data_IF_035525277564
#
_entry.id   IF_035525277564
#
_cell.length_a   1.000
_cell.length_b   1.000
_cell.length_c   1.000
_cell.angle_alpha   90.00
_cell.angle_beta   90.00
_cell.angle_gamma   90.00
#
_symmetry.space_group_name_H-M   'P 1'
#
loop_
_entity.id
_entity.type
_entity.pdbx_description
1 polymer ?
#
# COMPACT_ATOMS: atom_id res chain seq x y z
N UNK A 1 3.17 12.74 1.48
CA UNK A 1 1.96 12.73 1.40
C UNK A 1 1.72 12.96 -0.26
N UNK A 2 1.31 11.80 -1.19
CA UNK A 2 0.69 12.07 -2.57
C UNK A 2 -0.67 12.77 -3.15
N UNK A 3 -1.19 13.67 -3.45
CA UNK A 3 -2.78 13.75 -3.94
C UNK A 3 -2.52 13.65 -5.44
N UNK A 4 -3.74 13.31 -6.21
CA UNK A 4 -4.21 12.59 -6.98
C UNK A 4 -5.19 13.58 -7.25
N UNK A 5 -4.79 14.69 -8.65
CA UNK A 5 -5.83 15.84 -8.83
C UNK A 5 -6.39 15.60 -10.44
N UNK A 6 -7.29 16.32 -10.65
CA UNK A 6 -8.07 16.25 -12.08
C UNK A 6 -8.38 17.65 -11.79
N UNK A 7 -8.17 18.31 -13.08
CA UNK A 7 -8.34 19.93 -12.82
C UNK A 7 -8.19 20.20 -11.56
N UNK A 8 -9.58 20.99 -11.15
CA UNK A 8 -9.43 21.84 -9.25
C UNK A 8 -10.04 20.61 -8.51
N UNK A 9 -10.08 19.20 -8.89
CA UNK A 9 -11.02 18.50 -8.21
C UNK A 9 -9.94 17.05 -7.27
N UNK A 10 -9.85 17.36 -6.32
CA UNK A 10 -8.99 16.44 -5.23
C UNK A 10 -9.68 14.96 -5.58
N UNK A 11 -8.85 13.63 -5.96
CA UNK A 11 -10.09 12.48 -6.33
C UNK A 11 -9.36 12.02 -5.20
N UNK A 12 -7.98 11.76 -4.84
CA UNK A 12 -7.33 10.60 -3.79
C UNK A 12 -6.31 11.26 -3.20
N UNK A 13 -5.64 10.29 -1.96
CA UNK A 13 -4.01 10.77 -1.61
C UNK A 13 -3.87 9.13 -1.11
N UNK A 14 -2.63 9.45 -0.87
CA UNK A 14 -1.63 8.26 -0.41
C UNK A 14 -0.78 8.49 0.12
N UNK A 15 0.14 8.38 1.47
CA UNK A 15 1.62 8.81 2.15
C UNK A 15 2.14 7.02 1.82
N UNK A 16 3.28 8.00 1.19
CA UNK A 16 5.27 7.13 0.73
C UNK A 16 5.85 7.59 1.21
N UNK A 17 6.38 6.29 1.96
CA UNK A 17 7.92 6.58 3.22
C UNK A 17 8.65 5.43 2.29
N UNK A 18 10.43 5.67 2.69
CA UNK A 18 11.29 4.66 2.85
C UNK A 18 11.38 4.25 4.12
N UNK A 19 10.80 4.44 5.21
CA UNK A 19 11.04 4.36 6.61
C UNK A 19 10.12 3.13 6.80
N UNK A 20 10.64 1.69 7.50
CA UNK A 20 9.46 0.97 7.95
C UNK A 20 9.18 1.37 8.88
N UNK A 21 7.66 1.20 9.31
CA UNK A 21 7.35 1.65 11.05
C UNK A 21 7.30 0.46 11.76
N UNK A 22 7.32 0.59 13.24
CA UNK A 22 8.15 -0.70 14.04
C UNK A 22 7.12 -1.73 14.33
N UNK A 23 5.72 -1.79 13.99
CA UNK A 23 4.51 -2.92 13.48
C UNK A 23 5.08 -3.56 12.52
N UNK A 24 5.99 -3.67 11.56
CA UNK A 24 6.51 -4.22 10.38
C UNK A 24 7.47 -5.22 10.69
N UNK A 25 8.16 -4.70 11.69
CA UNK A 25 9.46 -5.79 12.30
C UNK A 25 9.02 -7.02 12.55
N UNK A 26 7.58 -7.58 12.27
CA UNK A 26 7.69 -8.98 12.82
C UNK A 26 6.89 -10.10 11.80
N UNK A 27 6.42 -9.18 10.50
CA UNK A 27 6.45 -9.62 9.14
C UNK A 27 7.86 -10.56 8.77
N UNK A 28 7.94 -11.79 7.92
CA UNK A 28 8.93 -12.37 7.47
C UNK A 28 8.66 -11.54 5.66
N UNK A 29 9.29 -10.52 5.77
CA UNK A 29 9.36 -10.05 4.46
C UNK A 29 10.46 -10.41 3.47
N UNK A 30 9.51 -10.62 1.84
CA UNK A 30 10.40 -11.52 1.08
C UNK A 30 11.62 -10.84 0.60
N UNK A 31 11.44 -9.38 0.38
CA UNK A 31 12.79 -8.44 -0.08
C UNK A 31 13.38 -8.59 1.11
N UNK A 32 14.86 -8.78 1.01
CA UNK A 32 16.14 -8.83 2.88
C UNK A 32 16.90 -7.30 2.35
N UNK A 33 16.61 -6.72 1.73
CA UNK A 33 17.41 -4.95 1.58
C UNK A 33 16.05 -4.45 2.65
N UNK A 34 17.31 -3.34 2.14
CA UNK A 34 16.15 -2.05 2.84
C UNK A 34 16.12 -0.97 2.00
N UNK A 35 15.74 -1.16 1.13
CA UNK A 35 15.07 -0.30 -0.42
C UNK A 35 14.15 -0.54 -0.86
N UNK A 36 13.29 -0.50 0.89
CA UNK A 36 12.10 -0.58 -0.19
C UNK A 36 10.73 0.57 0.13
N UNK A 37 9.84 0.83 -0.51
CA UNK A 37 8.87 1.45 -0.30
C UNK A 37 7.66 1.14 0.61
N UNK A 38 7.28 1.82 1.69
CA UNK A 38 6.20 1.67 2.53
C UNK A 38 4.85 2.42 1.92
N UNK A 39 3.38 2.26 1.64
CA UNK A 39 2.48 2.68 1.05
C UNK A 39 1.45 2.70 2.20
N UNK A 40 0.87 4.16 2.83
CA UNK A 40 -0.10 4.35 3.89
C UNK A 40 -0.93 4.81 3.37
N UNK A 41 -2.40 4.68 3.95
CA UNK A 41 -3.40 5.85 4.03
C UNK A 41 -4.01 6.18 2.37
N UNK A 42 -3.65 4.54 1.32
CA UNK A 42 -4.37 5.19 -0.09
C UNK A 42 -5.75 5.28 0.41
N UNK A 43 -6.47 6.45 -0.07
CA UNK A 43 -7.74 6.81 -0.30
C UNK A 43 -7.95 7.81 -1.31
N UNK A 44 -9.41 7.14 -1.86
CA UNK A 44 -9.97 7.44 -3.45
C UNK A 44 -11.14 8.24 -2.86
N UNK A 45 -11.73 9.76 -2.98
CA UNK A 45 -12.84 9.83 -2.80
C UNK A 45 -14.10 8.76 -3.03
N UNK A 46 -15.18 8.90 -2.22
CA UNK A 46 -15.88 8.04 -2.53
C UNK A 46 -16.56 8.12 -3.93
N UNK A 47 -16.62 9.41 -4.96
CA UNK A 47 -17.07 10.04 -5.72
C UNK A 47 -16.39 8.91 -6.97
N UNK A 48 -15.25 8.83 -6.76
CA UNK A 48 -14.49 8.43 -7.97
C UNK A 48 -13.91 7.13 -7.83
N UNK A 49 -14.28 6.09 -6.78
CA UNK A 49 -14.44 5.14 -6.30
C UNK A 49 -14.59 4.24 -7.53
N UNK A 50 -14.04 2.79 -7.94
CA UNK A 50 -14.95 2.00 -8.97
C UNK A 50 -14.08 2.56 -10.64
N UNK A 51 -13.55 3.53 -10.53
CA UNK A 51 -12.64 4.49 -11.74
C UNK A 51 -11.26 3.87 -12.56
N UNK A 52 -10.75 2.77 -11.50
CA UNK A 52 -9.59 2.45 -11.94
C UNK A 52 -8.26 3.63 -11.55
N UNK A 53 -8.56 4.48 -10.42
CA UNK A 53 -7.65 5.29 -10.10
C UNK A 53 -6.82 4.96 -8.85
N UNK A 54 -7.37 3.78 -8.33
CA UNK A 54 -6.46 3.55 -7.15
C UNK A 54 -5.02 2.34 -7.80
N UNK A 55 -5.75 1.94 -8.77
CA UNK A 55 -4.56 1.03 -9.58
C UNK A 55 -3.72 1.42 -10.19
N UNK A 56 -4.27 3.06 -10.95
CA UNK A 56 -3.35 3.96 -11.40
C UNK A 56 -2.30 4.80 -10.60
N UNK A 57 -2.63 5.06 -9.11
CA UNK A 57 -1.62 5.38 -8.41
C UNK A 57 -0.92 4.30 -8.04
N UNK A 58 -0.99 2.75 -7.69
CA UNK A 58 -0.46 2.55 -7.57
C UNK A 58 0.59 1.95 -8.19
N UNK A 59 0.32 1.87 -9.54
CA UNK A 59 1.30 1.91 -10.55
C UNK A 59 2.28 2.65 -11.14
N UNK A 60 1.80 4.28 -10.45
CA UNK A 60 3.20 5.16 -10.96
C UNK A 60 4.04 5.00 -9.64
N UNK A 61 3.72 4.73 -8.20
CA UNK A 61 4.45 4.31 -7.12
C UNK A 61 5.33 3.25 -7.30
N UNK A 62 4.67 1.87 -8.22
CA UNK A 62 5.88 0.83 -8.23
C UNK A 62 6.91 1.58 -9.73
N UNK A 63 6.52 2.49 -10.78
CA UNK A 63 7.39 2.83 -11.51
C UNK A 63 8.29 3.76 -11.15
N UNK A 64 7.86 4.59 -9.94
CA UNK A 64 8.77 5.11 -9.60
C UNK A 64 10.08 4.91 -8.62
N UNK A 65 9.26 4.09 -8.11
CA UNK A 65 10.26 2.93 -7.10
C UNK A 65 11.27 2.45 -7.66
N UNK A 66 10.77 1.34 -8.97
CA UNK A 66 11.83 0.83 -10.04
C UNK A 66 12.85 1.86 -10.29
N UNK A 67 12.23 2.76 -10.74
CA UNK A 67 13.51 3.50 -11.45
C UNK A 67 14.37 3.97 -10.12
N UNK A 68 14.11 4.59 -8.78
CA UNK A 68 14.78 4.51 -7.79
C UNK A 68 15.21 3.09 -7.04
N UNK A 69 15.89 2.26 -7.65
CA UNK A 69 16.18 0.73 -7.91
C UNK A 69 15.44 0.57 -6.31
N UNK A 70 14.50 1.26 -5.71
CA UNK A 70 13.76 -0.08 -4.63
C UNK A 70 13.26 -1.59 -5.18
N UNK A 71 13.33 -2.15 -4.36
CA UNK A 71 12.96 -3.99 -4.20
C UNK A 71 12.08 -4.50 -4.23
N UNK A 72 11.18 -3.59 -3.35
CA UNK A 72 9.77 -3.96 -3.00
C UNK A 72 8.73 -2.66 -2.13
N UNK A 73 7.58 -2.87 -2.41
CA UNK A 73 6.40 -2.30 -1.42
C UNK A 73 5.94 -3.32 -0.77
N UNK A 74 5.82 -2.80 0.41
CA UNK A 74 5.10 -3.16 1.17
C UNK A 74 3.96 -2.19 2.01
N UNK A 75 2.50 -2.53 2.45
CA UNK A 75 1.23 -2.28 2.86
C UNK A 75 0.65 -2.86 3.81
N UNK A 76 -0.35 -2.40 4.60
CA UNK A 76 -1.39 -2.92 5.52
C UNK A 76 -2.49 -2.60 5.09
N UNK A 77 -3.60 -3.39 4.97
CA UNK A 77 -4.87 -2.94 5.31
C UNK A 77 -5.45 -3.79 5.83
N UNK A 78 -6.94 -3.08 6.22
CA UNK A 78 -7.56 -3.83 7.70
C UNK A 78 -8.35 -5.12 7.37
N UNK A 79 -8.18 -6.02 7.94
CA UNK A 79 -8.28 -7.84 7.24
C UNK A 79 -9.73 -7.87 6.97
N UNK A 80 -10.67 -6.88 7.37
CA UNK A 80 -12.19 -7.62 7.34
C UNK A 80 -12.62 -6.57 6.31
N UNK A 81 -11.55 -5.63 5.54
CA UNK A 81 -11.62 -5.01 4.30
C UNK A 81 -11.59 -6.04 3.30
N UNK A 82 -12.54 -6.80 2.35
CA UNK A 82 -12.54 -7.46 1.54
C UNK A 82 -12.19 -6.87 0.06
N UNK A 83 -12.68 -5.44 -0.13
CA UNK A 83 -12.57 -5.10 -1.12
C UNK A 83 -10.79 -4.29 -1.21
N UNK A 84 -10.24 -4.05 0.01
CA UNK A 84 -8.77 -3.55 -0.42
C UNK A 84 -8.32 -4.91 -0.22
N UNK A 85 -8.37 -5.71 0.43
CA UNK A 85 -7.64 -7.11 0.12
C UNK A 85 -7.35 -7.70 -1.15
N UNK A 86 -8.83 -7.50 -1.75
CA UNK A 86 -9.19 -8.26 -3.12
C UNK A 86 -8.39 -7.35 -4.12
N UNK A 87 -8.08 -6.28 -4.22
CA UNK A 87 -7.90 -5.40 -4.83
C UNK A 87 -5.67 -5.22 -4.80
N UNK A 88 -5.46 -5.59 -4.04
CA UNK A 88 -4.05 -6.09 -3.64
C UNK A 88 -3.70 -7.30 -4.00
N UNK A 89 -4.38 -8.09 -3.53
CA UNK A 89 -3.72 -9.35 -4.53
C UNK A 89 -4.01 -9.36 -5.75
N UNK A 90 -5.19 -8.78 -6.16
CA UNK A 90 -4.85 -8.28 -7.56
C UNK A 90 -4.11 -8.10 -8.56
N UNK A 91 -3.63 -7.19 -7.90
CA UNK A 91 -2.34 -6.30 -8.16
C UNK A 91 -0.97 -7.04 -8.05
N UNK A 92 -0.74 -7.87 -7.71
CA UNK A 92 0.59 -8.93 -7.38
C UNK A 92 1.07 -8.43 -6.08
N UNK A 93 0.41 -8.19 -5.38
CA UNK A 93 0.88 -7.84 -3.67
C UNK A 93 0.11 -9.63 -2.66
N UNK A 94 1.76 -9.97 -2.48
CA UNK A 94 1.39 -10.82 -1.61
C UNK A 94 0.96 -10.48 -0.37
N UNK A 95 0.33 -11.54 0.61
CA UNK A 95 -0.27 -11.49 1.79
C UNK A 95 0.81 -12.43 2.43
N UNK A 96 1.81 -11.48 3.93
CA UNK A 96 2.87 -12.19 4.07
C UNK A 96 2.53 -12.76 5.71
N UNK A 97 1.70 -11.88 6.49
CA UNK A 97 1.23 -12.11 8.10
C UNK A 97 0.42 -10.93 7.91
N UNK A 98 0.01 -10.84 9.12
CA UNK A 98 -0.97 -10.08 10.41
C UNK A 98 -0.17 -9.28 11.24
N UNK A 99 -0.73 -8.02 11.55
CA UNK A 99 -0.42 -7.46 12.80
C UNK A 99 -1.56 -6.68 12.97
N UNK A 100 -1.42 -6.04 14.65
CA UNK A 100 -2.49 -5.30 15.14
C UNK A 100 -2.47 -4.08 15.64
N UNK A 101 -3.22 -3.29 15.41
CA UNK A 101 -2.95 -1.58 15.75
C UNK A 101 -4.24 -1.78 16.49
N UNK A 102 -3.80 -2.03 18.38
CA UNK A 102 -4.74 -2.68 19.03
C UNK A 102 -5.62 -1.41 19.52
N UNK A 103 -5.05 0.13 19.36
CA UNK A 103 -5.60 0.84 20.05
C UNK A 103 -6.76 1.86 18.53
N UNK A 104 -6.56 0.72 17.56
CA UNK A 104 -7.48 0.95 16.46
C UNK A 104 -8.94 -0.13 16.53
N UNK A 105 -9.06 -1.43 16.45
CA UNK A 105 -9.91 -2.64 16.14
C UNK A 105 -8.33 -3.87 17.17
N UNK A 106 -9.28 -4.96 17.24
CA UNK A 106 -9.23 -5.88 17.76
C UNK A 106 -8.83 -6.94 16.32
N UNK A 107 -9.79 -6.06 15.14
CA UNK A 107 -9.01 -6.97 14.46
C UNK A 107 -7.86 -6.74 13.73
N UNK A 108 -7.00 -7.68 13.19
CA UNK A 108 -5.64 -7.56 12.47
C UNK A 108 -5.85 -6.62 11.04
N UNK A 109 -4.38 -6.24 10.66
CA UNK A 109 -4.72 -5.48 9.62
C UNK A 109 -3.64 -6.79 8.76
N UNK A 110 -3.86 -7.07 7.52
CA UNK A 110 -3.42 -7.96 7.07
C UNK A 110 -1.76 -7.04 5.79
N UNK A 111 -0.67 -7.84 6.09
CA UNK A 111 0.70 -7.11 5.52
C UNK A 111 1.14 -7.53 4.38
N UNK A 112 1.56 -6.85 3.04
CA UNK A 112 1.50 -7.66 1.72
C UNK A 112 2.47 -7.04 1.21
N UNK A 113 3.32 -7.28 0.66
CA UNK A 113 4.29 -6.93 -0.45
C UNK A 113 4.50 -7.76 -2.00
N UNK A 114 4.96 -6.51 -2.83
CA UNK A 114 5.24 -6.40 -4.15
C UNK A 114 6.76 -6.23 -4.62
N UNK A 115 7.30 -7.14 -4.70
CA UNK A 115 8.59 -7.27 -5.33
C UNK A 115 8.49 -6.46 -6.36
N UNK A 116 9.66 -5.52 -6.79
CA UNK A 116 9.79 -5.24 -8.52
C UNK A 116 11.41 -5.54 -9.03
N UNK A 117 11.83 -6.42 -8.38
CA UNK A 117 12.82 -6.94 -9.07
C UNK A 117 13.13 -8.71 -8.89
#
# INVERSE_FOLDING_TARGET
MLLLVEGNQLLGCVSVTNKMDDFYSTIDWIATTQKNIYVHRLAIHPKYQGLGYAKRIMKHIENDAIENNCDSIRLDTFSMNKKNNNFYSNIGYEKLGQIYFRDQSDMPFNCYEKRLK
#
